data_IF_994463279965
#
_entry.id   IF_994463279965
#
_cell.length_a   1.000
_cell.length_b   1.000
_cell.length_c   1.000
_cell.angle_alpha   90.00
_cell.angle_beta   90.00
_cell.angle_gamma   90.00
#
_symmetry.space_group_name_H-M   'P 1'
#
loop_
_entity.id
_entity.type
_entity.pdbx_description
1 polymer ?
#
# COMPACT_ATOMS: atom_id res chain seq x y z
N UNK A 1 19.64 0.89 19.91
CA UNK A 1 18.40 2.17 19.77
C UNK A 1 17.36 1.05 19.81
N UNK A 2 16.19 1.72 21.11
CA UNK A 2 14.72 1.19 20.66
C UNK A 2 14.47 1.61 19.02
N UNK A 3 13.84 0.14 18.38
CA UNK A 3 13.24 0.02 17.13
C UNK A 3 11.84 0.97 17.45
N UNK A 4 12.25 2.28 17.20
CA UNK A 4 10.70 3.55 17.58
C UNK A 4 10.47 3.28 15.97
N UNK A 5 8.69 2.73 16.15
CA UNK A 5 8.10 2.71 15.31
C UNK A 5 7.76 3.59 13.91
N UNK A 6 8.25 3.53 12.64
CA UNK A 6 8.25 4.42 11.79
C UNK A 6 6.77 5.15 11.28
N UNK A 7 5.84 4.15 11.77
CA UNK A 7 4.27 5.01 11.20
C UNK A 7 4.20 5.64 12.35
N UNK A 8 4.80 5.56 13.79
CA UNK A 8 4.67 6.51 14.98
C UNK A 8 5.39 7.92 14.95
N UNK A 9 6.23 7.96 14.09
CA UNK A 9 7.26 8.84 13.53
C UNK A 9 6.56 9.66 12.87
N UNK A 10 6.36 9.17 11.69
CA UNK A 10 5.30 10.14 10.73
C UNK A 10 3.87 10.43 11.14
N UNK A 11 3.26 9.85 12.09
CA UNK A 11 1.91 10.91 12.48
C UNK A 11 2.75 11.91 13.45
N UNK A 12 3.61 11.65 14.17
CA UNK A 12 4.64 12.42 15.00
C UNK A 12 4.86 13.64 14.64
N UNK A 13 5.55 13.58 13.41
CA UNK A 13 6.13 14.68 12.33
C UNK A 13 4.98 15.28 11.81
N UNK A 14 4.02 14.66 11.30
CA UNK A 14 2.73 15.49 10.53
C UNK A 14 1.92 16.01 11.76
N UNK A 15 1.51 15.53 12.58
CA UNK A 15 1.19 16.40 13.91
C UNK A 15 2.13 17.50 14.35
N UNK A 16 3.09 17.75 14.12
CA UNK A 16 4.23 18.84 14.65
C UNK A 16 4.28 19.72 13.61
N UNK A 17 3.56 19.87 12.18
CA UNK A 17 3.78 20.60 11.38
C UNK A 17 2.10 21.83 11.39
N UNK A 18 2.42 22.81 10.94
CA UNK A 18 1.13 23.88 10.42
C UNK A 18 0.82 22.94 9.02
N UNK A 19 -0.27 22.62 8.77
CA UNK A 19 -0.65 22.21 7.73
C UNK A 19 -2.60 22.31 7.57
N UNK A 20 -3.12 22.67 6.36
CA UNK A 20 -3.79 23.55 5.98
C UNK A 20 -4.99 22.03 6.71
N UNK A 21 -5.07 20.62 6.72
CA UNK A 21 -5.86 19.62 6.91
C UNK A 21 -5.02 19.20 7.92
N UNK A 22 -6.46 18.23 8.63
CA UNK A 22 -5.61 17.69 10.02
C UNK A 22 -5.11 15.65 9.63
N UNK A 23 -4.32 15.23 9.93
CA UNK A 23 -3.61 14.09 9.77
C UNK A 23 -5.25 13.14 9.96
N UNK A 24 -6.14 13.21 10.46
CA UNK A 24 -7.68 12.48 10.49
C UNK A 24 -8.33 12.43 9.82
N UNK A 25 -8.57 13.77 8.68
CA UNK A 25 -9.36 14.16 7.55
C UNK A 25 -8.74 13.44 6.55
N UNK A 26 -6.80 13.73 6.07
CA UNK A 26 -6.50 12.67 5.40
C UNK A 26 -6.96 11.56 5.34
N UNK A 27 -6.51 10.63 6.68
CA UNK A 27 -6.66 9.52 6.63
C UNK A 27 -7.97 8.90 6.27
N UNK A 28 -9.26 9.74 6.48
CA UNK A 28 -10.21 9.27 6.51
C UNK A 28 -10.90 9.14 4.93
N UNK A 29 -10.24 10.53 4.53
CA UNK A 29 -10.67 10.85 2.45
C UNK A 29 -9.81 9.74 2.06
N UNK A 30 -8.48 9.13 2.25
CA UNK A 30 -7.76 8.47 1.60
C UNK A 30 -8.23 7.10 1.63
N UNK A 31 -8.76 6.56 3.35
CA UNK A 31 -9.52 5.53 3.40
C UNK A 31 -10.28 4.95 2.47
N UNK A 32 -11.38 5.98 2.45
CA UNK A 32 -12.88 5.82 1.91
C UNK A 32 -12.26 5.97 0.25
N UNK A 33 -11.25 7.18 -0.26
CA UNK A 33 -10.87 6.61 -1.47
C UNK A 33 -10.47 5.20 -2.26
N UNK A 34 -9.58 4.84 -1.14
CA UNK A 34 -9.22 3.44 -1.28
C UNK A 34 -10.42 2.37 -1.52
N UNK A 35 -11.46 2.36 -0.58
CA UNK A 35 -12.49 1.23 -0.62
C UNK A 35 -13.52 1.53 -1.90
N UNK A 36 -13.27 2.93 -2.05
CA UNK A 36 -14.01 3.16 -3.55
C UNK A 36 -13.65 3.20 -4.87
N UNK A 37 -12.25 3.13 -5.11
CA UNK A 37 -10.66 2.35 -6.11
C UNK A 37 -11.57 0.66 -6.56
N UNK A 38 -11.94 0.00 -5.06
CA UNK A 38 -12.34 -1.20 -5.46
C UNK A 38 -13.68 -1.62 -6.12
N UNK A 39 -14.47 -0.89 -4.86
CA UNK A 39 -15.74 -1.47 -5.28
C UNK A 39 -15.83 -1.02 -6.54
N UNK A 40 -16.28 -0.22 -7.33
CA UNK A 40 -16.94 -0.45 -8.31
C UNK A 40 -16.26 -1.42 -9.74
N UNK A 41 -15.23 -1.63 -9.79
CA UNK A 41 -14.69 -3.07 -9.81
C UNK A 41 -15.56 -4.25 -9.88
N UNK A 42 -15.83 -4.46 -8.41
CA UNK A 42 -16.55 -5.80 -7.82
C UNK A 42 -17.51 -5.66 -7.68
N UNK A 43 -18.46 -4.71 -8.18
CA UNK A 43 -20.08 -4.34 -8.35
C UNK A 43 -19.84 -4.71 -10.09
N UNK A 44 -18.88 -4.43 -10.96
CA UNK A 44 -19.25 -4.69 -12.52
C UNK A 44 -19.12 -6.53 -12.70
N UNK A 45 -18.63 -7.00 -11.66
CA UNK A 45 -18.64 -8.88 -12.35
C UNK A 45 -20.01 -8.87 -12.32
N UNK A 46 -20.94 -9.09 -11.26
CA UNK A 46 -22.23 -9.41 -11.77
C UNK A 46 -22.86 -8.86 -12.97
N UNK A 47 -22.80 -7.44 -13.26
CA UNK A 47 -22.89 -7.25 -14.62
C UNK A 47 -22.56 -7.32 -15.80
N UNK A 48 -21.10 -7.86 -15.70
CA UNK A 48 -20.60 -8.36 -17.11
C UNK A 48 -20.88 -9.91 -16.93
N UNK A 49 -21.20 -10.71 -16.08
CA UNK A 49 -21.85 -11.92 -16.43
C UNK A 49 -23.05 -11.75 -17.02
N UNK A 50 -24.05 -11.03 -16.45
CA UNK A 50 -25.24 -10.93 -17.12
C UNK A 50 -25.63 -10.27 -18.84
N UNK A 51 -24.66 -9.50 -19.03
CA UNK A 51 -24.52 -8.87 -20.65
C UNK A 51 -23.89 -10.38 -21.01
N UNK A 52 -23.32 -10.82 -20.48
CA UNK A 52 -22.62 -12.17 -21.59
C UNK A 52 -23.58 -13.45 -21.41
N UNK A 53 -24.36 -13.35 -20.19
CA UNK A 53 -25.63 -14.44 -21.12
C UNK A 53 -26.60 -14.12 -21.43
N UNK A 54 -26.79 -12.61 -21.58
CA UNK A 54 -27.90 -12.25 -22.13
C UNK A 54 -28.93 -12.16 -21.52
N UNK A 55 -28.91 -11.72 -20.02
CA UNK A 55 -30.30 -11.84 -19.14
C UNK A 55 -30.23 -10.59 -18.77
N UNK A 56 -31.80 -10.17 -18.60
CA UNK A 56 -32.19 -9.19 -18.08
C UNK A 56 -32.10 -8.20 -16.91
N UNK A 57 -31.31 -8.95 -15.97
CA UNK A 57 -31.58 -9.13 -14.47
C UNK A 57 -29.99 -9.31 -14.22
N UNK A 58 -29.44 -8.57 -13.39
CA UNK A 58 -28.41 -8.36 -12.37
C UNK A 58 -28.79 -9.66 -10.75
N UNK A 59 -28.26 -10.35 -10.41
CA UNK A 59 -28.38 -11.37 -8.98
C UNK A 59 -27.49 -10.82 -8.26
N UNK A 60 -27.50 -10.40 -6.78
CA UNK A 60 -26.36 -10.19 -6.22
C UNK A 60 -26.86 -10.85 -5.22
N UNK A 61 -26.02 -11.94 -4.44
CA UNK A 61 -27.20 -12.95 -3.19
C UNK A 61 -28.32 -12.90 -3.47
N UNK A 62 -29.80 -12.92 -3.00
CA UNK A 62 -30.99 -13.30 -3.06
C UNK A 62 -31.67 -11.85 -3.61
N UNK A 63 -30.60 -10.75 -4.26
CA UNK A 63 -31.55 -9.68 -5.03
C UNK A 63 -31.18 -9.99 -6.33
N UNK A 64 -32.20 -9.57 -6.88
CA UNK A 64 -32.61 -9.84 -8.56
C UNK A 64 -32.57 -8.24 -8.59
N UNK A 65 -31.67 -7.33 -9.40
CA UNK A 65 -32.33 -5.95 -10.21
C UNK A 65 -31.65 -6.12 -11.79
N UNK A 66 -32.79 -4.84 -12.33
CA UNK A 66 -32.87 -5.01 -14.12
C UNK A 66 -31.61 -4.43 -14.22
N UNK A 67 -31.08 -4.84 -15.85
CA UNK A 67 -29.59 -4.66 -15.50
C UNK A 67 -29.37 -2.72 -16.08
N UNK A 68 -30.70 -2.16 -16.77
CA UNK A 68 -30.70 -0.72 -16.54
C UNK A 68 -30.17 -0.14 -15.15
N UNK A 69 -30.98 -0.69 -14.02
CA UNK A 69 -31.30 0.15 -12.69
C UNK A 69 -29.97 0.02 -12.29
N UNK A 70 -29.22 -1.23 -12.55
CA UNK A 70 -28.13 -1.80 -11.53
C UNK A 70 -26.78 -1.04 -12.70
N UNK A 71 -27.19 -0.85 -14.01
CA UNK A 71 -25.38 -0.22 -14.55
C UNK A 71 -25.84 1.42 -13.69
N UNK A 72 -26.84 2.13 -13.82
CA UNK A 72 -27.52 3.68 -12.97
C UNK A 72 -26.61 3.34 -11.80
N UNK A 73 -26.64 2.75 -11.22
CA UNK A 73 -26.16 2.91 -9.58
C UNK A 73 -24.67 2.33 -9.93
N UNK A 74 -24.12 1.71 -10.82
CA UNK A 74 -22.95 1.96 -10.84
C UNK A 74 -22.34 2.88 -11.22
N UNK A 75 -22.85 3.90 -12.37
CA UNK A 75 -22.27 4.79 -12.75
C UNK A 75 -22.56 5.90 -11.90
N UNK A 76 -23.39 5.98 -10.76
CA UNK A 76 -23.11 6.41 -9.31
C UNK A 76 -22.26 6.30 -8.49
N UNK A 77 -21.92 5.07 -8.81
CA UNK A 77 -20.77 4.09 -7.49
C UNK A 77 -19.55 5.43 -8.29
N UNK A 78 -19.48 5.07 -9.76
CA UNK A 78 -18.04 5.54 -10.22
C UNK A 78 -17.85 6.74 -10.35
N UNK A 79 -18.45 7.75 -10.18
CA UNK A 79 -18.95 9.45 -10.17
C UNK A 79 -18.14 9.85 -9.18
N UNK A 80 -18.91 8.52 -7.87
CA UNK A 80 -18.19 9.02 -6.39
C UNK A 80 -16.71 8.74 -5.90
N UNK A 81 -16.29 7.74 -7.02
CA UNK A 81 -15.08 7.08 -7.02
C UNK A 81 -14.40 8.15 -7.55
N UNK A 82 -14.63 8.94 -9.02
CA UNK A 82 -14.00 10.46 -8.97
C UNK A 82 -14.19 10.97 -8.42
N UNK A 83 -15.06 11.28 -7.86
CA UNK A 83 -15.00 12.73 -7.06
C UNK A 83 -13.95 12.88 -6.19
N UNK A 84 -14.21 11.86 -5.17
CA UNK A 84 -13.48 11.33 -3.53
C UNK A 84 -12.04 11.00 -4.06
N UNK A 85 -11.65 10.53 -5.33
CA UNK A 85 -10.07 10.02 -5.56
C UNK A 85 -9.41 11.37 -5.99
N UNK A 86 -9.95 12.03 -6.70
CA UNK A 86 -9.30 13.41 -7.14
C UNK A 86 -9.42 13.97 -5.61
N UNK A 87 -10.23 13.83 -4.97
CA UNK A 87 -10.24 14.80 -3.85
C UNK A 87 -9.32 14.35 -2.73
N UNK A 88 -9.15 13.21 -2.63
CA UNK A 88 -8.27 12.76 -1.69
C UNK A 88 -6.86 12.68 -2.57
N UNK A 89 -6.09 12.54 -3.61
CA UNK A 89 -5.33 13.09 -4.38
C UNK A 89 -4.65 14.23 -4.25
N UNK A 90 -5.62 15.45 -4.61
CA UNK A 90 -5.83 16.53 -4.28
C UNK A 90 -5.09 17.12 -2.90
N UNK A 91 -5.34 16.54 -2.15
CA UNK A 91 -5.28 16.94 -0.34
C UNK A 91 -3.78 16.36 0.09
N UNK A 92 -3.76 14.64 -0.54
CA UNK A 92 -2.60 14.70 -0.16
C UNK A 92 -1.30 15.30 -0.99
N UNK A 93 -1.93 15.93 -2.54
CA UNK A 93 -0.75 16.49 -3.10
C UNK A 93 -0.21 18.28 -2.26
N UNK A 94 -1.35 18.99 -2.15
CA UNK A 94 -1.62 20.04 -1.61
C UNK A 94 -0.66 19.85 -0.61
N UNK A 95 -1.31 19.00 1.07
CA UNK A 95 -0.31 18.71 1.87
C UNK A 95 1.15 18.87 1.63
N UNK A 96 1.57 17.64 0.93
CA UNK A 96 3.39 17.65 0.64
C UNK A 96 3.72 18.63 0.26
N UNK A 97 3.23 19.81 -0.89
CA UNK A 97 3.46 20.91 -1.29
C UNK A 97 3.30 22.03 0.05
N UNK A 98 2.28 22.14 0.35
CA UNK A 98 1.97 23.30 1.79
C UNK A 98 3.67 23.14 2.84
N UNK A 99 3.44 21.94 3.18
CA UNK A 99 4.73 21.70 4.05
C UNK A 99 6.35 22.00 3.36
N UNK A 100 6.71 22.30 2.25
CA UNK A 100 7.52 22.06 1.42
C UNK A 100 8.25 23.84 1.38
N UNK A 101 6.75 24.18 1.41
CA UNK A 101 6.60 25.65 1.67
C UNK A 101 7.05 26.42 2.56
N UNK A 102 6.06 25.83 3.40
CA UNK A 102 6.53 26.23 4.71
C UNK A 102 8.14 25.87 5.21
N UNK A 103 8.65 24.81 4.83
CA UNK A 103 10.16 24.83 5.28
C UNK A 103 10.96 25.44 4.59
N UNK A 104 10.63 26.07 3.17
CA UNK A 104 10.93 26.92 2.31
C UNK A 104 11.15 28.46 2.69
N UNK A 105 9.52 28.81 3.22
CA UNK A 105 9.46 30.57 4.04
C UNK A 105 10.20 30.43 5.21
N UNK A 106 10.07 29.61 6.03
CA UNK A 106 9.69 29.87 7.57
C UNK A 106 11.36 29.68 8.14
N UNK A 107 12.37 29.01 7.33
CA UNK A 107 13.64 28.33 7.74
C UNK A 107 14.56 29.48 7.00
N UNK A 108 15.66 29.23 7.54
CA UNK A 108 17.23 29.88 7.29
C UNK A 108 17.65 29.36 6.03
N UNK A 109 18.32 29.92 5.14
CA UNK A 109 19.14 29.67 3.93
C UNK A 109 19.71 28.60 3.87
N UNK A 110 20.45 28.95 5.14
CA UNK A 110 21.91 27.61 5.85
C UNK A 110 21.10 26.28 6.82
N UNK A 111 20.03 26.92 7.05
CA UNK A 111 19.47 25.51 7.98
C UNK A 111 18.73 24.72 6.75
N UNK A 112 18.24 25.31 6.00
CA UNK A 112 17.62 24.52 4.36
C UNK A 112 18.34 23.70 3.77
N UNK A 113 19.31 24.56 3.86
CA UNK A 113 20.80 23.55 2.68
C UNK A 113 21.10 22.21 3.45
N UNK A 114 21.40 22.78 4.64
CA UNK A 114 21.78 21.33 5.57
C UNK A 114 20.39 20.15 5.33
N UNK A 115 19.47 20.66 5.59
CA UNK A 115 18.30 20.08 6.53
C UNK A 115 17.51 19.64 4.83
N UNK A 116 17.22 20.31 4.07
CA UNK A 116 16.22 19.78 2.46
C UNK A 116 16.36 18.34 1.99
N UNK A 117 17.61 17.35 1.93
CA UNK A 117 17.32 16.20 2.32
C UNK A 117 16.61 15.45 3.25
N UNK A 118 16.77 15.59 4.54
CA UNK A 118 15.97 14.73 5.57
C UNK A 118 14.67 15.57 5.42
N UNK A 119 14.50 17.11 5.92
CA UNK A 119 12.89 17.36 5.56
C UNK A 119 12.66 16.71 4.22
N UNK A 120 12.60 16.87 3.21
CA UNK A 120 11.94 16.32 1.87
C UNK A 120 11.75 14.81 2.09
N UNK A 121 12.67 14.17 2.53
CA UNK A 121 12.62 12.59 2.98
C UNK A 121 11.06 12.14 3.53
N UNK A 122 11.63 13.30 4.83
CA UNK A 122 9.69 13.27 5.81
C UNK A 122 8.65 13.53 4.98
N UNK A 123 8.86 14.49 4.56
CA UNK A 123 7.31 14.70 3.21
C UNK A 123 6.88 13.55 2.53
N UNK A 124 8.25 13.13 1.97
CA UNK A 124 7.78 11.86 1.52
C UNK A 124 7.08 10.59 1.96
N UNK A 125 7.62 10.45 3.18
CA UNK A 125 7.28 9.21 4.22
C UNK A 125 5.53 9.60 4.60
N UNK A 126 5.46 10.85 4.54
CA UNK A 126 3.48 11.24 4.97
C UNK A 126 3.02 10.64 3.64
N UNK A 127 3.86 10.72 2.05
CA UNK A 127 2.71 10.06 1.02
C UNK A 127 2.78 8.79 1.05
N UNK A 128 3.48 7.90 1.83
CA UNK A 128 3.90 6.41 1.77
C UNK A 128 2.75 5.90 2.93
N UNK A 129 3.03 6.95 4.01
CA UNK A 129 1.56 6.64 5.03
C UNK A 129 0.13 6.26 4.28
N UNK A 130 -0.53 7.61 3.60
CA UNK A 130 -1.41 7.79 3.07
C UNK A 130 -1.94 6.95 1.95
N UNK A 131 -0.70 6.71 1.24
CA UNK A 131 -1.12 5.45 -0.02
C UNK A 131 -1.08 4.32 0.70
N UNK A 132 0.12 4.30 1.80
CA UNK A 132 -0.50 2.65 2.03
C UNK A 132 -1.48 2.77 2.91
N UNK A 133 -2.12 3.91 3.69
CA UNK A 133 -3.24 3.21 4.16
C UNK A 133 -4.43 3.35 3.22
N UNK A 134 -4.34 3.99 2.36
CA UNK A 134 -5.57 3.97 1.14
C UNK A 134 -5.54 2.26 0.73
N UNK A 135 -4.41 1.62 1.02
CA UNK A 135 -4.55 -0.08 0.41
C UNK A 135 -4.72 -0.87 1.78
N UNK A 136 -4.53 -0.30 2.65
CA UNK A 136 -4.51 -1.36 3.55
C UNK A 136 -6.06 -1.81 4.48
N UNK A 137 -6.52 -0.25 4.21
CA UNK A 137 -8.08 -0.10 4.95
C UNK A 137 -9.07 -1.21 4.22
N UNK A 138 -8.86 -1.09 2.72
CA UNK A 138 -9.98 -1.58 1.71
C UNK A 138 -9.09 -3.31 1.92
N UNK A 139 -7.71 -3.08 1.60
CA UNK A 139 -7.33 -4.25 1.47
C UNK A 139 -7.51 -5.84 2.73
N UNK A 140 -7.96 -4.66 4.03
CA UNK A 140 -8.81 -5.54 5.37
C UNK A 140 -9.82 -5.68 5.11
N UNK A 141 -10.88 -4.79 4.70
CA UNK A 141 -12.09 -4.76 4.46
C UNK A 141 -12.40 -5.76 2.86
N UNK A 142 -11.79 -6.30 2.26
CA UNK A 142 -12.03 -6.54 1.02
C UNK A 142 -11.66 -8.04 1.23
N UNK A 143 -10.57 -8.38 2.02
CA UNK A 143 -10.21 -9.74 2.21
C UNK A 143 -11.29 -9.84 3.52
N UNK A 144 -11.47 -9.69 4.19
CA UNK A 144 -12.53 -10.27 5.55
C UNK A 144 -14.18 -10.59 4.21
N UNK A 145 -14.62 -9.69 3.75
CA UNK A 145 -16.06 -9.90 3.06
C UNK A 145 -15.44 -11.11 2.05
N UNK A 146 -14.28 -11.15 1.64
CA UNK A 146 -13.81 -12.23 1.19
C UNK A 146 -14.14 -13.87 1.83
N UNK A 147 -13.56 -13.89 2.91
CA UNK A 147 -13.76 -14.90 3.86
C UNK A 147 -14.62 -14.93 4.37
N UNK A 148 -15.49 -14.22 4.74
CA UNK A 148 -17.07 -14.25 5.09
C UNK A 148 -18.34 -15.21 3.91
N UNK A 149 -18.05 -14.32 2.90
CA UNK A 149 -18.01 -14.76 1.63
C UNK A 149 -18.16 -16.68 1.22
N UNK A 150 -17.03 -16.68 1.28
CA UNK A 150 -16.40 -18.52 1.39
C UNK A 150 -15.43 -18.27 2.22
N UNK A 151 -15.80 -18.59 3.56
CA UNK A 151 -15.10 -19.29 4.74
C UNK A 151 -13.91 -20.56 4.56
N UNK A 152 -14.31 -21.44 3.70
CA UNK A 152 -13.25 -22.44 3.40
C UNK A 152 -12.35 -22.02 2.43
N UNK A 153 -12.57 -21.10 1.07
CA UNK A 153 -11.83 -20.56 0.35
C UNK A 153 -10.72 -19.79 0.86
N UNK A 154 -11.21 -19.08 1.74
CA UNK A 154 -10.38 -17.54 2.21
C UNK A 154 -9.44 -18.13 3.43
N UNK A 155 -9.81 -19.18 3.89
CA UNK A 155 -9.20 -19.58 5.34
C UNK A 155 -7.79 -20.78 4.10
N UNK A 156 -8.10 -21.51 3.42
CA UNK A 156 -6.85 -22.16 2.45
C UNK A 156 -5.94 -21.21 1.63
N UNK A 157 -6.76 -20.08 1.42
CA UNK A 157 -5.94 -19.00 0.78
C UNK A 157 -4.90 -18.18 1.99
N UNK A 158 -5.30 -18.18 3.01
CA UNK A 158 -4.43 -17.50 3.82
C UNK A 158 -3.59 -18.58 4.31
N UNK A 159 -3.79 -19.78 4.93
CA UNK A 159 -2.73 -20.54 5.20
C UNK A 159 -1.27 -20.44 4.15
N UNK A 160 -2.13 -20.43 3.03
CA UNK A 160 -0.94 -21.18 1.79
C UNK A 160 -0.23 -18.96 1.22
N UNK A 161 -1.08 -18.28 1.92
CA UNK A 161 -0.09 -17.17 1.97
C UNK A 161 0.98 -16.96 3.45
N UNK A 162 0.15 -17.52 3.97
CA UNK A 162 1.26 -17.65 5.69
C UNK A 162 2.37 -18.41 5.38
N UNK A 163 2.30 -19.36 4.52
CA UNK A 163 4.01 -20.31 3.89
C UNK A 163 4.25 -19.36 3.03
N UNK A 164 3.80 -18.44 1.95
CA UNK A 164 4.30 -17.40 1.29
C UNK A 164 5.72 -16.16 2.10
N UNK A 165 4.69 -16.02 3.54
CA UNK A 165 4.96 -15.07 4.32
C UNK A 165 6.22 -15.39 4.82
N UNK A 166 6.36 -16.72 5.29
CA UNK A 166 8.19 -17.64 5.35
C UNK A 166 8.91 -17.05 4.53
N UNK A 167 8.81 -17.17 3.13
CA UNK A 167 9.48 -16.91 1.92
C UNK A 167 10.04 -15.45 1.72
N UNK A 168 8.87 -14.79 1.94
CA UNK A 168 8.81 -13.22 1.38
C UNK A 168 9.73 -12.94 2.83
N UNK A 169 9.90 -13.40 4.22
CA UNK A 169 10.40 -13.38 5.60
C UNK A 169 11.85 -13.36 5.15
N UNK A 170 12.58 -14.60 4.51
CA UNK A 170 13.79 -15.01 4.21
C UNK A 170 14.16 -14.03 3.14
N UNK A 171 13.46 -13.53 1.94
CA UNK A 171 13.96 -12.57 0.87
C UNK A 171 14.20 -10.91 1.47
N UNK A 172 13.30 -10.57 2.68
CA UNK A 172 13.62 -9.39 3.07
C UNK A 172 14.62 -9.43 4.36
N UNK A 173 14.98 -10.42 5.09
CA UNK A 173 16.65 -10.23 5.63
C UNK A 173 16.95 -10.30 4.60
N UNK A 174 17.47 -10.64 3.33
CA UNK A 174 18.32 -10.13 2.65
C UNK A 174 18.42 -8.94 1.92
N UNK A 175 17.26 -8.48 1.83
CA UNK A 175 17.44 -7.18 1.37
C UNK A 175 17.37 -6.38 2.45
N UNK A 176 17.10 -6.59 3.58
CA UNK A 176 17.71 -5.74 4.54
C UNK A 176 19.01 -5.57 4.83
N UNK A 177 19.96 -7.07 4.56
CA UNK A 177 21.35 -6.66 4.84
C UNK A 177 21.66 -6.08 4.03
N UNK A 178 21.30 -6.23 2.93
CA UNK A 178 22.49 -5.48 1.33
C UNK A 178 22.06 -4.03 1.55
N UNK A 179 20.75 -3.44 2.19
CA UNK A 179 20.46 -1.88 2.44
C UNK A 179 21.08 -1.48 3.59
N UNK A 180 21.38 -2.22 4.46
CA UNK A 180 22.25 -2.27 5.89
C UNK A 180 23.70 -1.69 5.72
N UNK A 181 24.11 -2.41 4.70
CA UNK A 181 25.66 -2.60 4.17
C UNK A 181 25.88 -1.79 3.47
N UNK A 182 24.81 -1.04 2.50
CA UNK A 182 25.32 -0.17 1.30
C UNK A 182 24.80 0.97 2.42
N UNK A 183 23.77 1.23 3.54
CA UNK A 183 23.71 2.52 4.32
C UNK A 183 25.12 2.64 4.75
N UNK A 184 25.91 1.82 5.56
CA UNK A 184 26.71 2.13 6.56
C UNK A 184 28.02 2.69 5.64
N UNK A 185 28.29 1.97 4.55
CA UNK A 185 29.43 2.30 3.44
C UNK A 185 29.43 3.78 2.75
N UNK A 186 27.47 4.26 2.52
CA UNK A 186 27.44 5.71 2.27
C UNK A 186 27.38 7.08 3.17
N UNK A 187 27.29 6.48 4.83
CA UNK A 187 27.53 7.41 5.69
C UNK A 187 29.46 7.67 5.52
N UNK A 188 30.15 7.15 5.43
CA UNK A 188 31.56 7.03 5.25
C UNK A 188 32.21 7.34 3.67
N UNK A 189 31.22 7.40 2.93
CA UNK A 189 31.67 7.89 1.25
C UNK A 189 32.33 8.60 1.12
N UNK A 190 33.17 9.89 1.58
CA UNK A 190 33.87 10.33 1.73
C UNK A 190 35.47 10.72 1.84
N UNK A 191 35.58 9.18 2.74
CA UNK A 191 36.22 8.20 3.42
C UNK A 191 36.39 6.91 2.97
N UNK A 192 36.25 6.61 2.15
CA UNK A 192 35.95 5.23 1.56
C UNK A 192 37.83 5.16 0.44
N UNK A 193 38.22 3.85 0.63
CA UNK A 193 39.20 3.57 -0.44
C UNK A 193 38.92 2.91 -1.92
N UNK A 194 39.23 3.05 -2.48
CA UNK A 194 38.95 2.55 -4.00
C UNK A 194 38.28 1.18 -4.07
N UNK A 195 38.12 0.29 -2.89
CA UNK A 195 38.25 -0.93 -2.82
C UNK A 195 36.94 -0.80 -1.84
N UNK A 196 36.48 0.08 -1.16
CA UNK A 196 35.55 0.27 -0.56
C UNK A 196 34.27 0.50 -1.63
N UNK A 197 34.46 1.22 -2.59
CA UNK A 197 33.61 2.20 -3.65
C UNK A 197 33.49 0.96 -4.23
N UNK A 198 34.26 -0.03 -4.78
CA UNK A 198 33.73 -0.54 -5.45
C UNK A 198 32.51 -1.67 -4.95
N UNK A 199 32.99 -1.94 -3.61
CA UNK A 199 32.30 -3.12 -2.64
C UNK A 199 30.76 -2.15 -2.33
N UNK A 200 30.89 -1.04 -2.07
CA UNK A 200 29.91 0.24 -1.99
C UNK A 200 28.23 0.06 -3.38
N UNK A 201 29.48 -0.30 -4.33
CA UNK A 201 28.69 -0.75 -5.59
C UNK A 201 27.83 -2.02 -6.21
N UNK A 202 28.89 -2.84 -5.53
CA UNK A 202 28.53 -4.26 -5.79
C UNK A 202 27.03 -3.98 -4.59
N UNK A 203 27.61 -3.99 -3.53
CA UNK A 203 25.75 -3.54 -2.35
C UNK A 203 24.91 -3.26 -2.82
N UNK A 204 25.11 -1.99 -3.43
CA UNK A 204 23.85 -1.25 -4.07
C UNK A 204 23.47 -2.04 -5.22
N UNK A 205 24.17 -2.54 -6.41
CA UNK A 205 23.86 -3.51 -7.39
C UNK A 205 22.58 -4.63 -6.77
N UNK A 206 23.16 -5.52 -5.53
CA UNK A 206 22.97 -6.60 -4.53
C UNK A 206 21.45 -6.21 -4.28
N UNK A 207 21.32 -5.20 -3.45
CA UNK A 207 20.19 -4.31 -2.70
C UNK A 207 19.56 -4.17 -3.71
N UNK A 208 19.77 -3.44 -4.95
CA UNK A 208 18.56 -3.65 -6.52
C UNK A 208 18.21 -4.73 -6.28
N UNK A 209 18.87 -5.52 -7.16
CA UNK A 209 18.25 -7.08 -7.51
C UNK A 209 17.31 -7.92 -6.19
N UNK A 210 17.47 -7.92 -4.99
CA UNK A 210 16.47 -8.19 -4.54
C UNK A 210 15.69 -7.43 -4.09
N UNK A 211 15.32 -5.50 -4.04
CA UNK A 211 14.43 -5.07 -4.43
C UNK A 211 13.57 -5.60 -5.52
N UNK A 212 13.93 -5.63 -7.23
CA UNK A 212 13.33 -6.11 -7.65
C UNK A 212 12.61 -7.65 -7.65
N UNK A 213 13.75 -8.14 -6.75
CA UNK A 213 13.02 -9.80 -7.02
C UNK A 213 11.91 -9.64 -6.04
N UNK A 214 11.87 -9.03 -4.78
CA UNK A 214 10.81 -8.54 -4.07
C UNK A 214 9.27 -8.25 -4.29
N UNK A 215 9.44 -6.86 -5.24
CA UNK A 215 8.39 -6.43 -6.25
C UNK A 215 7.78 -7.63 -6.92
N UNK A 216 8.40 -8.06 -7.44
CA UNK A 216 7.86 -9.21 -9.05
C UNK A 216 7.30 -10.49 -8.40
N UNK A 217 8.08 -11.05 -6.91
CA UNK A 217 7.72 -12.31 -6.35
C UNK A 217 5.85 -11.91 -6.31
N UNK A 218 5.62 -10.49 -5.41
CA UNK A 218 4.50 -10.16 -5.50
C UNK A 218 3.38 -10.98 -6.26
N UNK A 219 3.59 -11.20 -7.38
CA UNK A 219 2.56 -11.31 -8.69
C UNK A 219 2.43 -13.41 -8.53
N UNK A 220 3.48 -13.71 -7.99
CA UNK A 220 3.68 -15.00 -8.31
C UNK A 220 3.39 -15.44 -7.44
N UNK A 221 3.68 -15.14 -5.96
CA UNK A 221 3.01 -15.22 -5.01
C UNK A 221 1.50 -15.55 -4.65
N UNK A 222 0.97 -13.80 -5.11
CA UNK A 222 -0.71 -13.97 -5.04
C UNK A 222 -0.98 -15.00 -6.01
N UNK A 223 -1.31 -15.08 -7.30
CA UNK A 223 -1.52 -15.70 -8.78
C UNK A 223 -1.67 -17.16 -8.11
N UNK A 224 -0.09 -17.30 -7.96
CA UNK A 224 0.51 -19.00 -7.49
C UNK A 224 -1.31 -19.69 -6.34
N UNK A 225 -1.19 -18.87 -5.30
CA UNK A 225 -1.81 -19.13 -4.11
C UNK A 225 -3.20 -19.47 -3.95
N UNK A 226 -3.72 -18.65 -5.04
CA UNK A 226 -5.10 -18.76 -5.79
C UNK A 226 -5.45 -19.92 -6.81
N UNK A 227 -4.59 -19.91 -7.52
CA UNK A 227 -4.49 -21.23 -8.28
C UNK A 227 -4.62 -22.91 -7.65
N UNK A 228 -3.80 -22.43 -6.77
CA UNK A 228 -3.76 -23.29 -5.66
C UNK A 228 -4.71 -23.92 -5.22
N UNK A 229 -5.34 -22.82 -4.66
CA UNK A 229 -6.63 -22.38 -3.49
C UNK A 229 -8.01 -23.25 -4.08
N UNK A 230 -8.01 -22.79 -5.77
CA UNK A 230 -8.97 -23.01 -6.33
C UNK A 230 -8.88 -24.54 -6.59
N UNK A 231 -7.71 -24.98 -6.80
CA UNK A 231 -7.83 -26.09 -7.05
C UNK A 231 -7.68 -27.43 -5.81
N UNK A 232 -7.64 -26.83 -4.66
CA UNK A 232 -8.13 -27.87 -3.24
C UNK A 232 -8.83 -27.92 -3.29
N UNK A 233 -9.83 -26.50 -3.62
CA UNK A 233 -11.51 -26.59 -3.71
C UNK A 233 -12.29 -27.61 -4.61
N UNK A 234 -11.89 -26.98 -5.79
CA UNK A 234 -12.42 -28.18 -6.93
C UNK A 234 -11.72 -29.26 -6.28
N UNK A 235 -11.05 -29.83 -6.03
CA UNK A 235 -10.85 -31.27 -5.75
C UNK A 235 -11.43 -31.79 -4.50
N UNK A 236 -11.84 -31.03 -3.90
CA UNK A 236 -12.75 -31.33 -2.56
C UNK A 236 -14.23 -31.13 -2.76
N UNK A 237 -14.73 -31.30 -4.40
CA UNK A 237 -16.16 -31.22 -4.58
C UNK A 237 -16.72 -29.97 -4.00
N UNK A 238 -15.84 -29.03 -4.46
CA UNK A 238 -16.57 -27.26 -4.28
C UNK A 238 -16.92 -27.25 -5.48
N UNK A 239 -18.35 -26.95 -5.68
CA UNK A 239 -18.77 -27.21 -7.44
C UNK A 239 -18.53 -25.50 -7.21
N UNK A 240 -17.85 -25.22 -8.64
CA UNK A 240 -17.33 -23.76 -9.39
C UNK A 240 -18.79 -22.87 -9.83
N UNK A 241 -19.93 -22.37 -9.19
CA UNK A 241 -20.71 -21.66 -9.05
C UNK A 241 -20.19 -20.08 -9.64
N UNK A 242 -20.71 -19.54 -10.17
CA UNK A 242 -20.26 -18.13 -10.89
C UNK A 242 -20.27 -16.84 -9.67
N UNK A 243 -20.76 -17.37 -8.25
CA UNK A 243 -20.21 -16.51 -6.91
C UNK A 243 -19.47 -16.86 -6.38
N UNK A 244 -18.46 -18.09 -6.93
CA UNK A 244 -17.28 -18.19 -6.21
C UNK A 244 -16.49 -17.25 -7.29
N UNK A 245 -16.75 -16.87 -8.47
CA UNK A 245 -15.72 -16.35 -9.26
C UNK A 245 -15.51 -14.70 -8.52
N UNK A 246 -16.66 -14.34 -8.61
CA UNK A 246 -16.84 -12.58 -7.58
C UNK A 246 -16.06 -12.64 -6.22
N UNK A 247 -16.35 -14.31 -5.48
CA UNK A 247 -15.69 -13.87 -3.78
C UNK A 247 -13.96 -14.46 -4.39
N UNK A 248 -13.86 -14.88 -5.50
CA UNK A 248 -12.59 -14.95 -5.83
C UNK A 248 -11.36 -13.85 -5.60
N UNK A 249 -12.45 -12.93 -6.94
CA UNK A 249 -11.61 -11.55 -7.12
C UNK A 249 -11.96 -10.52 -5.84
N UNK A 250 -13.10 -10.77 -5.34
CA UNK A 250 -13.02 -10.10 -3.95
C UNK A 250 -11.75 -10.05 -3.37
N UNK A 251 -11.33 -11.58 -2.68
CA UNK A 251 -10.43 -11.78 -2.09
C UNK A 251 -9.20 -11.67 -2.60
N UNK A 252 -9.06 -11.85 -3.75
CA UNK A 252 -7.30 -11.80 -4.86
C UNK A 252 -7.35 -10.03 -4.19
N UNK A 253 -8.14 -9.16 -4.77
CA UNK A 253 -8.25 -7.74 -4.53
C UNK A 253 -7.34 -7.47 -3.12
N UNK A 254 -8.36 -7.64 -2.34
CA UNK A 254 -7.71 -7.43 -0.79
C UNK A 254 -6.48 -8.38 -0.57
N UNK A 255 -6.21 -8.96 -1.18
CA UNK A 255 -4.67 -9.65 -0.56
C UNK A 255 -3.82 -8.79 -1.40
N UNK A 256 -3.78 -8.58 -2.97
CA UNK A 256 -3.24 -7.33 -3.38
C UNK A 256 -2.59 -6.08 -3.39
N UNK A 257 -3.96 -5.60 -2.05
CA UNK A 257 -4.01 -4.05 -1.58
C UNK A 257 -3.32 -4.42 -0.27
N UNK A 258 -3.20 -5.22 0.42
CA UNK A 258 -2.53 -6.21 2.03
C UNK A 258 -1.17 -5.77 1.66
N UNK A 259 -0.51 -6.55 0.39
CA UNK A 259 0.62 -6.54 -0.10
C UNK A 259 1.17 -5.46 -0.36
N UNK A 260 0.26 -4.58 -1.08
CA UNK A 260 0.84 -3.01 -1.45
C UNK A 260 1.14 -2.19 -0.61
N UNK A 261 0.28 -2.15 0.74
CA UNK A 261 0.22 -1.77 2.00
C UNK A 261 1.46 -2.16 2.87
N UNK A 262 1.61 -3.34 2.50
CA UNK A 262 2.99 -4.25 3.29
C UNK A 262 3.86 -3.64 2.74
N UNK A 263 4.25 -3.08 1.32
CA UNK A 263 5.50 -2.51 0.49
C UNK A 263 5.52 -1.25 0.83
N UNK A 264 4.62 -0.37 1.08
CA UNK A 264 4.41 1.36 1.64
C UNK A 264 5.20 1.68 3.01
N UNK A 265 4.89 0.36 3.77
CA UNK A 265 5.15 -0.01 4.63
C UNK A 265 6.83 0.21 5.53
N UNK A 266 7.56 -0.60 4.01
CA UNK A 266 8.55 -0.81 4.24
C UNK A 266 9.42 0.44 3.31
N UNK A 267 9.26 0.95 2.62
CA UNK A 267 9.07 2.10 1.98
C UNK A 267 9.36 3.41 3.40
N UNK A 268 8.05 3.69 4.11
CA UNK A 268 8.01 3.94 5.07
C UNK A 268 9.13 4.04 6.00
N UNK A 269 9.41 2.94 6.63
CA UNK A 269 10.46 1.98 7.22
C UNK A 269 12.03 2.36 6.89
N UNK A 270 12.16 2.87 5.51
CA UNK A 270 13.58 3.37 4.94
C UNK A 270 13.43 4.73 5.07
N UNK A 271 12.32 5.41 5.53
CA UNK A 271 12.34 6.65 5.87
C UNK A 271 12.57 7.05 7.07
N UNK A 272 13.08 6.17 8.12
CA UNK A 272 12.72 6.46 9.83
C UNK A 272 13.59 6.84 10.23
N UNK A 273 15.29 7.11 9.57
CA UNK A 273 16.31 8.30 9.74
C UNK A 273 16.07 9.51 9.87
N UNK A 274 15.46 9.74 8.40
CA UNK A 274 15.07 11.11 8.52
C UNK A 274 13.85 11.96 8.99
N UNK A 275 12.70 10.87 9.49
CA UNK A 275 11.98 11.12 10.44
C UNK A 275 12.35 11.46 11.84
N UNK A 276 13.46 10.94 12.69
CA UNK A 276 14.18 11.15 13.62
C UNK A 276 14.64 12.04 13.99
N UNK A 277 15.50 12.59 12.77
CA UNK A 277 16.21 14.09 12.47
C UNK A 277 15.44 15.17 12.38
N UNK A 278 14.30 14.83 11.72
CA UNK A 278 13.38 15.99 11.71
C UNK A 278 12.32 16.21 12.89
N UNK A 279 11.78 15.35 13.52
CA UNK A 279 11.78 15.60 14.71
C UNK A 279 12.32 15.59 16.39
N UNK A 280 13.59 15.70 16.38
CA UNK A 280 14.57 16.11 17.09
C UNK A 280 14.67 17.70 16.39
N UNK A 281 15.01 17.71 15.55
CA UNK A 281 15.10 19.60 14.82
C UNK A 281 13.74 20.21 15.49
N UNK A 282 12.55 20.14 15.56
CA UNK A 282 11.59 20.66 15.65
C UNK A 282 11.15 20.99 17.15
N UNK A 283 12.40 20.03 18.11
CA UNK A 283 12.16 20.32 19.79
C UNK A 283 13.09 21.23 20.14
N UNK A 284 14.36 21.17 19.48
CA UNK A 284 15.16 22.57 19.66
C UNK A 284 15.18 23.92 19.03
N UNK A 285 13.55 23.76 18.63
CA UNK A 285 13.59 25.47 17.95
C UNK A 285 11.93 25.92 18.78
N UNK A 286 11.68 25.25 19.90
CA UNK A 286 10.61 25.15 21.14
C UNK A 286 11.52 25.52 22.31
#
# INVERSE_FOLDING_TARGET
MSKTNSIKLACRFYIGQQTAFSLRMLLFITGISGILETLPILISLPLIKSLFLGTNSVTIGSQELSVPYFSIVLSIILLLRFLVGRQAQFYNAKTRIDLLSHFRHGQSKEFRQLHKVNFGKSVQSINFLLVGWSQLLPGIVFTLIGIYLSPRFGISTLLLIGIWALVLSRIKIKQDYWHANSSELTNRMDDLSNEELKTLSASRIQAARWDATNKNLREIVIISSLLLALYLNTRLGMGADFDSIIIIVVLLRGLQQLYTAYIMSQQLSGCNKYLMASTASSVSEN
#
